data_IF_805808245819
#
_entry.id   IF_805808245819
#
_cell.length_a   1.000
_cell.length_b   1.000
_cell.length_c   1.000
_cell.angle_alpha   90.00
_cell.angle_beta   90.00
_cell.angle_gamma   90.00
#
_symmetry.space_group_name_H-M   'P 1'
#
loop_
_entity.id
_entity.type
_entity.pdbx_description
1 polymer ?
#
# COMPACT_ATOMS: atom_id res chain seq x y z
N UNK A 1 -21.74 5.11 -4.51
CA UNK A 1 -20.81 6.20 -3.04
C UNK A 1 -20.21 6.98 -4.26
N UNK A 2 -20.47 8.38 -4.55
CA UNK A 2 -19.80 9.53 -4.92
C UNK A 2 -19.00 9.87 -3.90
N UNK A 3 -17.37 9.31 -4.15
CA UNK A 3 -15.89 9.99 -3.56
C UNK A 3 -15.59 10.53 -4.71
N UNK A 4 -15.66 12.31 -4.57
CA UNK A 4 -14.57 13.00 -5.14
C UNK A 4 -13.52 12.73 -5.54
N UNK A 5 -13.25 11.85 -6.59
CA UNK A 5 -12.06 11.45 -6.56
C UNK A 5 -11.05 12.13 -7.09
N UNK A 6 -10.25 12.77 -6.01
CA UNK A 6 -9.39 14.10 -6.47
C UNK A 6 -8.13 12.81 -7.18
N UNK A 7 -7.77 12.79 -8.01
CA UNK A 7 -7.05 12.27 -8.80
C UNK A 7 -5.59 12.87 -8.33
N UNK A 8 -4.85 11.77 -8.44
CA UNK A 8 -2.79 11.76 -8.29
C UNK A 8 -2.35 13.09 -9.21
N UNK A 9 -1.60 13.73 -7.87
CA UNK A 9 -0.86 14.59 -8.17
C UNK A 9 -0.04 14.64 -9.43
N UNK A 10 0.76 13.64 -9.24
CA UNK A 10 1.75 12.85 -10.07
C UNK A 10 1.23 12.97 -11.37
N UNK A 11 -0.15 12.09 -11.84
CA UNK A 11 -0.67 11.80 -12.90
C UNK A 11 -1.45 12.53 -13.59
N UNK A 12 -1.90 14.03 -12.98
CA UNK A 12 -2.15 15.39 -13.60
C UNK A 12 -0.92 15.62 -14.08
N UNK A 13 0.14 15.98 -13.34
CA UNK A 13 1.21 16.58 -13.55
C UNK A 13 1.61 15.96 -15.07
N UNK A 14 2.02 14.19 -15.12
CA UNK A 14 2.28 14.09 -16.26
C UNK A 14 1.22 14.03 -17.77
N UNK A 15 0.21 13.94 -17.30
CA UNK A 15 -0.71 14.43 -18.50
C UNK A 15 -0.92 15.97 -18.89
N UNK A 16 -0.53 16.38 -18.50
CA UNK A 16 0.21 18.21 -18.84
C UNK A 16 1.57 17.94 -19.03
N UNK A 17 2.35 17.24 -19.16
CA UNK A 17 3.50 16.98 -19.78
C UNK A 17 3.56 16.46 -21.07
N UNK A 18 2.48 15.74 -21.43
CA UNK A 18 1.78 15.23 -22.69
C UNK A 18 0.66 16.15 -23.43
N UNK A 19 0.83 17.11 -23.21
CA UNK A 19 -0.29 18.06 -23.63
C UNK A 19 -1.73 17.95 -23.42
N UNK A 20 -1.93 17.11 -22.45
CA UNK A 20 -3.51 16.04 -22.43
C UNK A 20 -4.19 16.96 -21.69
N UNK A 21 -5.30 18.15 -21.72
CA UNK A 21 -6.12 18.38 -20.88
C UNK A 21 -7.43 17.85 -20.64
N UNK A 22 -7.70 16.82 -21.31
CA UNK A 22 -8.95 16.40 -21.41
C UNK A 22 -8.65 14.95 -20.80
N UNK A 23 -8.80 14.19 -19.45
CA UNK A 23 -8.08 12.71 -18.87
C UNK A 23 -8.62 11.90 -19.41
N UNK A 24 -9.87 11.77 -20.59
CA UNK A 24 -10.54 10.76 -21.38
C UNK A 24 -10.01 10.45 -22.87
N UNK A 25 -9.19 11.90 -23.14
CA UNK A 25 -8.56 11.64 -24.47
C UNK A 25 -7.23 11.06 -23.98
N UNK A 26 -6.49 10.84 -22.87
CA UNK A 26 -5.01 10.57 -22.90
C UNK A 26 -4.41 9.39 -23.29
N UNK A 27 -5.40 7.95 -23.71
CA UNK A 27 -4.82 7.28 -24.82
C UNK A 27 -4.00 7.92 -26.08
N UNK A 28 -4.47 8.85 -27.05
CA UNK A 28 -4.56 9.56 -27.37
C UNK A 28 -2.84 9.94 -28.03
N UNK A 29 -2.22 10.37 -26.34
CA UNK A 29 -0.83 10.46 -26.32
C UNK A 29 0.21 9.98 -25.76
N UNK A 30 -0.40 8.91 -25.51
CA UNK A 30 0.50 7.56 -25.45
C UNK A 30 1.75 7.08 -25.81
N UNK A 31 1.61 7.73 -27.14
CA UNK A 31 2.79 7.04 -28.06
C UNK A 31 4.19 8.31 -27.60
N UNK A 32 3.84 9.45 -27.14
CA UNK A 32 4.54 10.56 -26.64
C UNK A 32 5.23 10.72 -25.39
N UNK A 33 4.80 10.00 -24.42
CA UNK A 33 5.12 9.36 -23.55
C UNK A 33 6.92 8.98 -22.94
N UNK A 34 7.07 7.96 -23.71
CA UNK A 34 8.48 7.80 -23.84
C UNK A 34 9.60 8.47 -24.52
N UNK A 35 9.10 9.68 -24.86
CA UNK A 35 10.09 11.04 -25.52
C UNK A 35 10.28 12.13 -24.26
N UNK A 36 9.52 11.83 -23.24
CA UNK A 36 9.86 12.53 -22.00
C UNK A 36 11.04 11.75 -21.18
N UNK A 37 12.13 13.66 -21.54
CA UNK A 37 12.83 13.20 -20.47
C UNK A 37 12.49 14.31 -19.51
N UNK A 38 12.99 14.10 -18.04
CA UNK A 38 12.93 14.83 -17.32
C UNK A 38 13.79 16.06 -16.88
N UNK A 39 13.57 17.20 -16.86
CA UNK A 39 14.71 18.47 -16.71
C UNK A 39 14.33 18.48 -15.31
N UNK A 40 14.94 19.01 -15.26
CA UNK A 40 15.83 20.01 -13.78
C UNK A 40 14.51 20.30 -12.78
N UNK A 41 13.46 20.99 -13.37
CA UNK A 41 11.60 21.71 -13.11
C UNK A 41 11.29 20.24 -12.78
N UNK A 42 11.14 19.98 -14.06
CA UNK A 42 9.95 18.44 -13.93
C UNK A 42 10.69 17.42 -12.84
N UNK A 43 11.44 17.35 -12.88
CA UNK A 43 11.55 16.19 -11.86
C UNK A 43 11.43 16.91 -10.70
N UNK A 44 11.75 18.46 -9.89
CA UNK A 44 11.84 18.89 -9.11
C UNK A 44 10.12 19.02 -8.75
N UNK A 45 9.44 19.17 -9.54
CA UNK A 45 7.68 19.14 -9.26
C UNK A 45 7.26 17.73 -9.01
N UNK A 46 7.94 16.73 -10.05
CA UNK A 46 7.65 15.41 -9.82
C UNK A 46 7.24 14.50 -8.36
N UNK A 47 8.85 15.04 -7.73
CA UNK A 47 9.52 15.08 -6.43
C UNK A 47 7.98 15.45 -5.25
N UNK A 48 7.75 16.74 -5.62
CA UNK A 48 6.92 17.36 -4.56
C UNK A 48 5.44 16.45 -4.70
N UNK A 49 5.31 16.37 -6.29
CA UNK A 49 3.80 15.41 -6.31
C UNK A 49 3.81 14.04 -5.92
N UNK A 50 5.19 13.45 -5.21
CA UNK A 50 5.06 12.30 -5.07
C UNK A 50 4.82 12.11 -3.72
N UNK A 51 5.51 13.40 -2.99
CA UNK A 51 5.26 13.56 -1.56
C UNK A 51 3.84 13.92 -1.02
N UNK A 52 2.96 14.46 -2.01
CA UNK A 52 1.52 14.88 -1.34
C UNK A 52 0.74 13.19 -1.71
N UNK A 53 1.13 12.77 -2.97
CA UNK A 53 0.01 11.31 -3.03
C UNK A 53 0.98 10.00 -2.12
N UNK A 54 2.04 10.39 -1.95
CA UNK A 54 2.36 9.37 -1.01
C UNK A 54 1.44 9.64 0.28
N UNK A 55 1.62 10.72 0.78
CA UNK A 55 0.69 10.93 2.21
C UNK A 55 -0.51 10.11 2.00
N UNK A 56 -1.27 10.71 1.00
CA UNK A 56 -2.81 10.53 0.83
C UNK A 56 -2.59 8.60 0.14
N UNK A 57 -1.77 8.31 -0.29
CA UNK A 57 -1.35 6.70 0.38
C UNK A 57 -1.15 6.21 1.52
N UNK A 58 -0.25 6.92 2.48
CA UNK A 58 -0.17 6.21 3.60
C UNK A 58 -1.41 6.59 4.46
N UNK A 59 -2.21 7.98 4.61
CA UNK A 59 -3.78 7.95 4.99
C UNK A 59 -4.63 6.73 4.84
N UNK A 60 -5.08 6.27 3.42
CA UNK A 60 -5.74 5.17 3.28
C UNK A 60 -4.86 4.05 3.69
N UNK A 61 -3.32 3.63 3.42
CA UNK A 61 -2.89 2.09 4.34
C UNK A 61 -3.43 2.05 5.34
N UNK A 62 -3.05 3.03 6.59
CA UNK A 62 -3.87 3.69 7.72
C UNK A 62 -5.13 3.24 8.14
N UNK A 63 -5.93 3.76 7.57
CA UNK A 63 -7.55 3.76 7.61
C UNK A 63 -7.68 2.53 7.34
N UNK A 64 -7.25 1.75 6.38
CA UNK A 64 -8.06 0.19 6.11
C UNK A 64 -7.24 -0.67 7.16
N UNK A 65 -6.04 -0.45 7.65
CA UNK A 65 -5.28 -1.43 8.97
C UNK A 65 -6.09 -1.02 10.02
N UNK A 66 -6.33 -0.02 10.41
CA UNK A 66 -7.19 0.73 11.63
C UNK A 66 -8.49 -0.24 12.11
N UNK A 67 -9.50 -0.03 10.31
CA UNK A 67 -10.37 -0.43 9.87
C UNK A 67 -10.61 -2.02 10.67
N UNK A 68 -9.40 -2.54 9.64
CA UNK A 68 -9.19 -4.23 10.04
C UNK A 68 -9.02 -4.75 11.52
N UNK A 69 -7.99 -3.97 11.86
CA UNK A 69 -7.74 -3.92 13.57
C UNK A 69 -9.29 -3.95 14.32
N UNK A 70 -9.96 -2.97 13.97
CA UNK A 70 -11.21 -2.64 14.25
C UNK A 70 -12.51 -3.69 14.83
N UNK A 71 -12.38 -4.17 13.17
CA UNK A 71 -13.13 -5.59 12.64
C UNK A 71 -12.73 -6.67 13.44
N UNK A 72 -11.57 -7.02 13.37
CA UNK A 72 -10.56 -8.40 14.16
C UNK A 72 -11.37 -8.39 16.03
N UNK A 73 -11.18 -6.87 16.35
CA UNK A 73 -11.95 -6.55 17.49
C UNK A 73 -12.83 -7.32 17.96
N UNK A 74 -13.90 -6.99 17.19
CA UNK A 74 -15.48 -6.95 17.06
C UNK A 74 -15.43 -8.62 16.77
N UNK A 75 -14.60 -9.10 16.21
CA UNK A 75 -14.80 -10.60 16.26
C UNK A 75 -15.43 -11.05 14.54
N UNK A 76 -15.08 -10.18 13.71
CA UNK A 76 -15.16 -9.93 11.98
C UNK A 76 -13.68 -10.65 11.78
N UNK A 77 -13.70 -11.26 10.82
CA UNK A 77 -12.96 -12.40 10.54
C UNK A 77 -12.69 -12.18 8.81
N UNK A 78 -13.56 -12.39 8.25
CA UNK A 78 -13.06 -11.74 6.40
C UNK A 78 -13.07 -10.68 6.03
N UNK A 79 -13.72 -9.87 6.01
CA UNK A 79 -13.87 -8.65 5.54
C UNK A 79 -12.02 -7.86 6.47
N UNK A 80 -11.45 -7.75 7.56
CA UNK A 80 -10.40 -7.80 7.90
C UNK A 80 -9.55 -8.07 7.30
N UNK A 81 -9.43 -9.48 6.54
CA UNK A 81 -8.01 -9.92 5.68
C UNK A 81 -8.43 -8.84 4.31
N UNK A 82 -9.36 -8.64 3.87
CA UNK A 82 -9.22 -7.82 2.87
C UNK A 82 -9.26 -6.21 2.80
N UNK A 83 -9.12 -5.84 4.11
CA UNK A 83 -8.83 -4.61 4.75
C UNK A 83 -7.04 -4.77 4.42
N UNK A 84 -6.83 -5.68 5.14
CA UNK A 84 -5.19 -5.49 5.70
C UNK A 84 -4.58 -5.74 4.56
N UNK A 85 -5.10 -6.58 3.39
CA UNK A 85 -4.45 -6.79 1.79
C UNK A 85 -4.20 -5.03 1.02
N UNK A 86 -5.75 -4.84 1.63
CA UNK A 86 -6.09 -2.79 1.14
C UNK A 86 -4.72 -2.03 1.65
N UNK A 87 -4.56 -2.43 3.01
CA UNK A 87 -3.62 -1.84 3.59
C UNK A 87 -2.20 -2.13 3.32
N UNK A 88 -2.12 -2.88 3.39
CA UNK A 88 -0.42 -3.40 1.91
C UNK A 88 -0.27 -2.52 0.48
N UNK A 89 -1.37 -2.73 0.38
CA UNK A 89 -1.41 -2.27 -1.08
C UNK A 89 -1.03 -0.84 -1.53
N UNK A 90 -1.74 -0.22 -0.69
CA UNK A 90 -1.98 1.28 -0.53
C UNK A 90 -0.40 1.99 0.44
N UNK A 91 0.14 1.19 1.00
CA UNK A 91 1.45 1.47 1.84
C UNK A 91 2.65 0.92 0.89
N UNK A 92 2.50 0.25 0.00
CA UNK A 92 3.63 -0.18 -1.19
C UNK A 92 3.46 0.67 -1.33
N UNK A 93 2.52 1.24 -2.74
CA UNK A 93 1.90 2.67 -3.15
C UNK A 93 2.85 3.88 -2.84
N UNK A 94 2.93 3.90 -1.22
CA UNK A 94 3.34 5.20 -0.63
C UNK A 94 4.63 4.81 -0.70
N UNK A 95 5.51 3.91 -0.66
CA UNK A 95 6.60 3.65 -0.49
C UNK A 95 7.63 3.96 -1.83
N UNK A 96 7.15 3.41 -2.87
CA UNK A 96 7.08 3.88 -4.43
C UNK A 96 7.12 5.23 -4.83
N UNK A 97 6.01 6.10 -3.85
CA UNK A 97 6.44 6.96 -4.18
C UNK A 97 7.56 8.32 -3.36
N UNK A 98 7.70 7.25 -2.05
CA UNK A 98 8.61 7.98 -0.93
C UNK A 98 9.75 8.17 -1.74
N UNK A 99 10.70 6.77 -2.19
CA UNK A 99 11.42 7.10 -3.22
C UNK A 99 11.09 7.70 -4.74
N UNK A 100 10.30 8.51 -4.90
CA UNK A 100 10.48 9.46 -6.25
C UNK A 100 10.00 8.44 -7.63
N UNK A 101 9.38 7.18 -7.32
CA UNK A 101 9.40 6.07 -8.37
C UNK A 101 7.78 6.09 -9.15
N UNK A 102 7.23 6.96 -9.90
CA UNK A 102 5.74 7.17 -10.09
C UNK A 102 5.68 5.73 -10.93
N UNK A 103 4.04 5.85 -11.11
CA UNK A 103 3.42 4.86 -12.05
C UNK A 103 2.40 5.72 -12.31
N UNK A 104 2.64 5.76 -13.97
CA UNK A 104 2.06 6.90 -14.39
C UNK A 104 0.97 5.81 -15.67
N UNK A 105 -0.49 6.15 -16.22
CA UNK A 105 -1.17 5.79 -16.88
C UNK A 105 -1.29 6.59 -17.92
N UNK A 106 -1.79 5.96 -19.16
CA UNK A 106 -2.22 6.80 -20.55
C UNK A 106 -2.39 5.45 -21.45
N UNK A 107 -3.36 4.80 -20.95
CA UNK A 107 -3.86 3.58 -21.82
C UNK A 107 -2.65 2.36 -21.22
N UNK A 108 -1.79 2.64 -21.57
CA UNK A 108 -0.50 1.67 -21.01
C UNK A 108 0.23 2.50 -19.97
N UNK A 109 0.73 1.63 -19.06
CA UNK A 109 1.71 2.05 -17.81
C UNK A 109 2.91 2.31 -17.92
N UNK A 110 3.39 3.22 -17.51
CA UNK A 110 4.86 4.03 -17.86
C UNK A 110 5.38 4.39 -15.83
N UNK A 111 6.43 4.26 -16.04
CA UNK A 111 7.08 4.98 -14.97
C UNK A 111 8.73 5.49 -15.09
N UNK A 112 8.51 6.26 -13.87
CA UNK A 112 9.92 7.40 -14.39
C UNK A 112 10.35 7.46 -12.77
N UNK A 113 11.84 7.47 -12.26
CA UNK A 113 12.45 8.30 -11.31
C UNK A 113 12.31 9.82 -11.12
N UNK A 114 12.02 10.28 -10.41
CA UNK A 114 11.75 12.00 -10.37
C UNK A 114 13.28 12.23 -10.26
N UNK A 115 14.38 11.99 -11.10
CA UNK A 115 15.80 12.55 -11.07
C UNK A 115 15.71 12.99 -12.33
N UNK A 116 16.85 13.96 -12.22
CA UNK A 116 16.98 15.18 -13.84
C UNK A 116 17.45 14.11 -14.87
N UNK A 117 17.19 14.40 -16.05
CA UNK A 117 17.65 13.44 -17.34
C UNK A 117 16.98 11.88 -16.86
N UNK A 118 16.34 11.31 -16.54
CA UNK A 118 15.70 10.78 -16.07
C UNK A 118 14.40 10.21 -17.26
N UNK A 119 14.50 9.22 -18.27
CA UNK A 119 13.42 9.05 -19.10
C UNK A 119 11.57 8.59 -18.62
N UNK A 120 10.66 8.77 -19.13
CA UNK A 120 8.83 8.10 -18.84
C UNK A 120 9.80 6.68 -19.54
N UNK A 121 9.38 5.71 -18.77
CA UNK A 121 9.88 4.20 -19.36
C UNK A 121 8.49 3.75 -19.37
N UNK A 122 7.70 3.18 -20.64
CA UNK A 122 7.20 2.15 -20.83
C UNK A 122 7.12 0.83 -19.51
N UNK A 123 6.17 0.34 -19.11
CA UNK A 123 6.66 -1.12 -18.75
C UNK A 123 6.08 -2.00 -19.30
N UNK A 124 6.44 -2.72 -19.33
CA UNK A 124 6.29 -4.14 -20.13
C UNK A 124 5.60 -5.14 -18.67
N UNK A 125 4.27 -5.45 -18.69
CA UNK A 125 3.50 -6.02 -17.73
C UNK A 125 3.06 -7.03 -18.15
N UNK A 126 3.58 -8.06 -18.96
CA UNK A 126 2.45 -9.04 -19.51
C UNK A 126 1.78 -10.09 -18.43
N UNK A 127 1.96 -10.39 -17.24
CA UNK A 127 1.51 -10.87 -15.91
C UNK A 127 0.75 -9.89 -15.12
N UNK A 128 0.72 -9.02 -15.05
CA UNK A 128 0.16 -7.93 -14.01
C UNK A 128 -0.94 -7.69 -14.68
N UNK A 129 -2.32 -8.08 -14.07
CA UNK A 129 -3.35 -7.64 -14.99
C UNK A 129 -3.95 -6.87 -14.47
N UNK A 130 -3.75 -6.25 -13.07
CA UNK A 130 -4.39 -5.73 -12.26
C UNK A 130 -3.77 -4.15 -11.44
N UNK A 131 -4.29 -3.52 -11.42
CA UNK A 131 -3.59 -2.50 -10.40
C UNK A 131 -2.52 -2.98 -8.98
N UNK A 132 -3.28 -4.23 -8.59
CA UNK A 132 -2.58 -4.69 -7.64
C UNK A 132 -1.23 -5.44 -8.09
N UNK A 133 -1.75 -6.32 -8.73
CA UNK A 133 -0.67 -7.17 -9.30
C UNK A 133 0.49 -6.01 -9.95
N UNK A 134 0.37 -4.79 -10.77
CA UNK A 134 0.95 -4.12 -10.94
C UNK A 134 1.87 -3.34 -9.53
N UNK A 135 1.12 -3.04 -8.77
CA UNK A 135 1.88 -2.19 -7.23
C UNK A 135 2.46 -3.62 -6.91
N UNK A 136 2.57 -5.12 -6.98
CA UNK A 136 3.37 -5.82 -6.19
C UNK A 136 4.67 -6.01 -7.18
N UNK A 137 4.56 -6.28 -8.67
CA UNK A 137 5.34 -6.58 -9.73
C UNK A 137 6.48 -4.98 -9.71
N UNK A 138 5.94 -3.41 -9.02
CA UNK A 138 6.63 -3.05 -9.23
C UNK A 138 7.48 -3.06 -7.83
N UNK A 139 7.17 -3.06 -6.43
CA UNK A 139 7.64 -3.40 -5.29
C UNK A 139 8.76 -4.49 -5.54
N UNK A 140 8.54 -5.71 -6.45
CA UNK A 140 9.35 -6.49 -6.83
C UNK A 140 10.44 -5.68 -7.23
N UNK A 141 10.12 -5.26 -8.25
CA UNK A 141 11.03 -4.71 -9.26
C UNK A 141 12.54 -3.79 -8.61
N UNK A 142 12.03 -2.84 -7.56
CA UNK A 142 12.38 -1.42 -7.33
C UNK A 142 12.57 -1.26 -5.90
N UNK A 143 11.71 -2.22 -5.01
CA UNK A 143 12.06 -2.43 -3.56
C UNK A 143 12.41 -3.44 -3.17
N UNK A 144 12.86 -4.64 -4.34
CA UNK A 144 13.75 -6.11 -3.85
C UNK A 144 15.21 -5.56 -3.48
N UNK A 145 15.97 -5.78 -2.34
CA UNK A 145 16.90 -6.02 -1.61
C UNK A 145 16.63 -4.55 -0.55
N UNK A 146 16.00 -3.26 -0.59
CA UNK A 146 15.36 -2.80 0.00
C UNK A 146 14.77 -2.72 1.16
N UNK A 147 13.65 -3.28 0.70
CA UNK A 147 12.14 -4.00 1.63
C UNK A 147 12.60 -5.57 2.24
N UNK A 148 12.53 -5.03 3.53
CA UNK A 148 12.62 -6.22 4.17
C UNK A 148 11.69 -7.68 4.65
N UNK A 149 10.44 -7.29 4.00
CA UNK A 149 9.82 -8.00 4.04
C UNK A 149 9.29 -8.59 2.64
N UNK A 150 10.18 -8.72 1.35
CA UNK A 150 10.69 -8.97 0.17
C UNK A 150 11.92 -10.14 0.30
N UNK A 151 12.43 -10.42 2.04
CA UNK A 151 13.21 -10.84 2.15
C UNK A 151 13.36 -12.76 1.91
N UNK A 152 12.26 -13.14 2.28
CA UNK A 152 11.78 -14.18 2.39
C UNK A 152 10.62 -14.56 1.91
N UNK A 153 9.88 -15.59 1.63
CA UNK A 153 8.70 -16.52 0.83
C UNK A 153 7.85 -17.05 2.42
N UNK A 154 6.59 -16.90 2.00
CA UNK A 154 5.42 -17.50 2.91
C UNK A 154 4.92 -18.76 1.85
N UNK A 155 5.16 -20.00 2.27
CA UNK A 155 4.72 -21.41 1.46
C UNK A 155 5.12 -21.03 -0.15
N UNK A 156 6.77 -20.51 0.19
CA UNK A 156 7.16 -20.67 -1.68
C UNK A 156 6.70 -19.07 -2.21
N UNK A 157 5.86 -18.46 -1.65
CA UNK A 157 5.37 -17.13 -2.33
C UNK A 157 6.02 -15.92 -1.90
N UNK A 158 6.52 -14.66 -2.82
CA UNK A 158 6.38 -13.98 -2.16
C UNK A 158 5.28 -12.96 -1.18
N UNK A 159 5.58 -12.72 0.25
CA UNK A 159 4.95 -11.75 1.15
C UNK A 159 3.25 -11.04 0.44
N UNK A 160 3.90 -10.19 -0.28
CA UNK A 160 2.67 -9.35 -0.98
C UNK A 160 1.61 -10.44 -1.70
N UNK A 161 2.15 -11.19 -2.40
CA UNK A 161 1.68 -12.11 -3.46
C UNK A 161 1.03 -12.83 -2.55
N UNK A 162 1.65 -13.45 -1.50
CA UNK A 162 0.81 -14.83 -0.64
C UNK A 162 -0.41 -13.81 0.39
N UNK A 163 -0.44 -12.42 0.39
CA UNK A 163 -1.41 -11.76 1.16
C UNK A 163 -2.48 -11.44 0.30
N UNK A 164 -2.34 -11.36 -1.11
CA UNK A 164 -3.30 -10.86 -2.29
C UNK A 164 -4.17 -12.16 -2.44
N UNK A 165 -3.31 -13.83 -2.05
CA UNK A 165 -4.33 -15.00 -2.05
C UNK A 165 -4.81 -14.93 -1.11
N UNK A 166 -4.57 -14.22 -0.12
CA UNK A 166 -5.36 -15.02 1.29
C UNK A 166 -6.83 -13.98 1.13
N UNK A 167 -6.30 -12.56 0.27
CA UNK A 167 -7.66 -11.89 0.03
C UNK A 167 -8.57 -12.20 -0.62
N UNK A 168 -8.02 -12.98 -2.07
CA UNK A 168 -9.00 -13.40 -3.09
C UNK A 168 -9.86 -14.69 -2.72
N UNK A 169 -9.14 -15.21 -1.35
CA UNK A 169 -9.81 -16.55 -0.87
C UNK A 169 -10.95 -16.28 -0.59
N UNK A 170 -10.66 -15.39 0.63
CA UNK A 170 -11.77 -15.00 1.63
C UNK A 170 -12.72 -13.99 1.29
N UNK A 171 -12.39 -12.92 -0.32
CA UNK A 171 -13.30 -12.14 -0.50
C UNK A 171 -14.22 -12.98 -1.52
N UNK A 172 -13.84 -13.88 -2.63
CA UNK A 172 -13.96 -14.32 -3.89
C UNK A 172 -14.74 -15.99 -4.05
N UNK A 173 -14.05 -16.30 -2.59
CA UNK A 173 -14.01 -18.39 -3.49
C UNK A 173 -14.94 -18.78 -1.92
N UNK A 174 -15.29 -17.93 -1.13
CA UNK A 174 -15.83 -18.70 -0.09
C UNK A 174 -16.82 -18.41 -0.20
N UNK A 175 -18.34 -19.27 1.03
CA UNK A 175 -19.90 -18.51 1.03
C UNK A 175 -19.89 -18.08 2.05
N UNK A 176 -21.28 -17.12 1.76
CA UNK A 176 -21.41 -15.85 2.92
C UNK A 176 -21.38 -16.71 4.33
N UNK A 177 -21.69 -17.92 4.62
CA UNK A 177 -21.58 -18.25 5.77
C UNK A 177 -19.84 -18.18 6.93
N UNK A 178 -18.94 -18.33 5.98
CA UNK A 178 -17.27 -18.73 6.87
C UNK A 178 -17.21 -17.80 7.56
N UNK A 179 -17.54 -16.46 7.72
CA UNK A 179 -17.69 -15.81 9.08
C UNK A 179 -18.13 -16.54 10.31
N UNK A 180 -19.40 -17.39 10.30
CA UNK A 180 -19.41 -18.20 11.70
C UNK A 180 -18.21 -19.22 11.46
N UNK A 181 -17.51 -19.82 10.82
CA UNK A 181 -17.23 -21.31 11.16
C UNK A 181 -15.53 -21.02 11.08
N UNK A 182 -15.13 -19.98 10.09
CA UNK A 182 -13.49 -19.73 10.11
C UNK A 182 -12.79 -18.72 10.85
N UNK A 183 -11.79 -19.14 11.63
CA UNK A 183 -10.84 -17.77 12.21
C UNK A 183 -9.94 -16.96 11.26
N UNK A 184 -10.38 -17.23 9.73
CA UNK A 184 -9.12 -16.37 8.92
C UNK A 184 -7.92 -17.03 8.67
N UNK A 185 -7.31 -16.18 8.57
CA UNK A 185 -5.68 -16.64 8.08
C UNK A 185 -5.07 -16.18 9.44
N UNK A 186 -5.41 -16.18 10.53
CA UNK A 186 -4.73 -15.55 11.81
C UNK A 186 -4.68 -16.36 12.77
N UNK A 187 -3.87 -16.62 13.62
CA UNK A 187 -3.46 -16.86 14.86
C UNK A 187 -4.56 -17.15 15.75
N UNK A 188 -4.72 -18.25 16.20
CA UNK A 188 -6.55 -18.29 17.36
C UNK A 188 -6.00 -17.08 18.56
N UNK A 189 -7.04 -16.19 18.34
CA UNK A 189 -7.18 -14.86 19.27
C UNK A 189 -7.49 -15.94 20.78
N UNK A 190 -7.97 -16.45 20.67
CA UNK A 190 -8.47 -18.01 22.08
C UNK A 190 -7.33 -18.29 23.00
N UNK A 191 -5.71 -18.80 21.61
CA UNK A 191 -4.45 -19.40 22.66
C UNK A 191 -3.84 -17.48 22.90
N UNK A 192 -3.85 -16.38 21.69
CA UNK A 192 -3.21 -15.96 22.65
C UNK A 192 -3.71 -14.35 22.00
N UNK A 193 -4.27 -13.16 22.66
CA UNK A 193 -5.11 -12.15 21.78
C UNK A 193 -4.88 -11.10 21.63
N UNK A 194 -5.63 -10.37 20.43
CA UNK A 194 -5.17 -9.64 19.59
C UNK A 194 -4.39 -8.54 19.91
N UNK A 195 -4.23 -8.20 21.32
CA UNK A 195 -3.33 -6.65 21.46
C UNK A 195 -1.76 -7.35 21.64
N UNK A 196 -1.70 -8.69 22.37
CA UNK A 196 -0.33 -9.22 22.56
C UNK A 196 -0.23 -9.62 21.19
N UNK A 197 -0.54 -10.39 20.35
CA UNK A 197 -0.65 -10.56 18.76
C UNK A 197 0.80 -9.19 18.15
N UNK A 198 -0.17 -7.76 18.69
CA UNK A 198 0.06 -6.70 18.12
C UNK A 198 1.63 -6.00 18.33
N UNK A 199 1.83 -6.26 19.74
CA UNK A 199 2.76 -5.73 20.68
C UNK A 199 4.22 -6.96 20.04
N UNK A 200 4.08 -8.15 20.03
CA UNK A 200 5.05 -8.98 19.83
C UNK A 200 5.06 -8.16 18.27
N UNK A 201 4.54 -8.10 17.51
CA UNK A 201 5.01 -7.94 15.53
C UNK A 201 5.33 -6.76 15.81
N UNK A 202 4.70 -5.55 16.97
CA UNK A 202 5.70 -4.29 16.62
C UNK A 202 7.08 -4.28 17.23
N UNK A 203 7.37 -5.15 18.39
CA UNK A 203 8.74 -5.69 18.73
C UNK A 203 9.38 -5.99 18.25
N UNK A 204 8.71 -6.58 17.28
CA UNK A 204 9.67 -7.71 15.99
C UNK A 204 10.44 -7.29 14.99
N UNK A 205 12.26 -6.91 15.78
CA UNK A 205 13.20 -6.40 15.21
C UNK A 205 13.56 -7.14 13.59
N UNK A 206 13.44 -8.26 13.60
CA UNK A 206 13.92 -8.72 12.66
C UNK A 206 12.10 -9.74 12.19
N UNK A 207 11.43 -9.37 11.07
CA UNK A 207 10.50 -9.49 10.97
C UNK A 207 10.21 -11.20 10.51
N UNK A 208 10.35 -11.53 11.74
CA UNK A 208 10.02 -13.46 11.80
C UNK A 208 8.23 -13.88 11.51
N UNK A 209 7.58 -12.76 12.27
CA UNK A 209 5.88 -13.43 11.99
C UNK A 209 5.34 -12.87 10.72
N UNK A 210 5.99 -11.84 9.66
CA UNK A 210 5.90 -11.35 8.97
C UNK A 210 5.62 -12.68 7.64
N UNK A 211 6.92 -13.77 7.93
CA UNK A 211 6.90 -14.85 6.93
C UNK A 211 6.09 -16.29 7.77
N UNK A 212 5.69 -16.05 8.65
CA UNK A 212 5.04 -17.42 9.41
C UNK A 212 3.68 -17.48 8.63
N UNK A 213 3.40 -18.25 8.11
CA UNK A 213 1.83 -18.45 7.51
C UNK A 213 0.55 -18.19 8.55
N UNK A 214 1.00 -18.83 10.03
CA UNK A 214 -0.29 -18.21 10.97
C UNK A 214 -0.41 -17.02 11.57
N UNK A 215 0.60 -16.20 11.44
CA UNK A 215 0.73 -14.62 11.90
C UNK A 215 0.74 -14.23 10.94
N UNK A 216 1.15 -14.17 9.63
CA UNK A 216 1.63 -13.50 8.25
C UNK A 216 0.29 -12.04 7.83
N UNK A 217 -0.55 -12.47 7.83
CA UNK A 217 -2.08 -12.44 7.26
C UNK A 217 -1.88 -11.06 8.56
N UNK A 218 -1.76 -10.84 9.32
CA UNK A 218 -1.75 -9.63 10.68
C UNK A 218 -0.65 -9.02 10.87
N UNK A 219 0.52 -9.55 10.61
CA UNK A 219 1.76 -9.34 10.87
C UNK A 219 2.46 -8.59 9.99
N UNK A 220 2.05 -8.75 8.81
CA UNK A 220 2.59 -8.00 7.39
C UNK A 220 2.14 -6.89 7.51
N UNK A 221 0.54 -6.24 7.24
CA UNK A 221 0.07 -5.07 7.17
C UNK A 221 0.55 -4.20 8.15
N UNK A 222 0.98 -4.98 9.41
CA UNK A 222 1.47 -4.03 11.16
C UNK A 222 2.70 -3.89 10.68
N UNK A 223 3.68 -4.84 10.12
CA UNK A 223 5.73 -4.19 10.11
C UNK A 223 5.20 -3.21 8.74
N UNK A 224 4.40 -3.43 7.71
CA UNK A 224 4.37 -2.58 6.58
C UNK A 224 4.14 -1.41 7.23
N UNK A 225 3.29 -1.17 7.77
CA UNK A 225 2.86 -0.02 8.44
C UNK A 225 3.47 0.66 9.09
N UNK A 226 3.98 0.45 10.06
CA UNK A 226 5.74 0.39 10.93
C UNK A 226 6.83 1.24 10.16
N UNK A 227 7.40 0.22 8.77
CA UNK A 227 8.06 0.43 8.14
C UNK A 227 7.81 1.74 7.04
N UNK A 228 6.59 1.95 6.59
CA UNK A 228 6.07 2.96 5.98
C UNK A 228 6.08 4.05 6.08
N UNK A 229 6.13 4.44 8.27
CA UNK A 229 6.15 5.58 8.83
C UNK A 229 7.80 6.10 9.16
N UNK A 230 8.83 4.89 9.07
CA UNK A 230 9.73 5.36 9.39
C UNK A 230 10.19 6.03 7.62
N UNK A 231 10.15 5.04 6.85
CA UNK A 231 10.74 5.77 5.22
C UNK A 231 10.02 7.10 5.33
N UNK A 232 8.72 7.06 5.50
CA UNK A 232 7.67 9.08 5.17
C UNK A 232 8.61 9.69 6.27
N UNK A 233 8.92 9.27 7.44
CA UNK A 233 9.82 10.34 8.46
C UNK A 233 10.94 10.74 7.47
N UNK A 234 11.47 9.86 7.32
CA UNK A 234 13.20 10.37 6.22
C UNK A 234 12.82 11.09 5.03
N UNK A 235 12.45 11.14 4.45
CA UNK A 235 11.29 11.99 3.54
C UNK A 235 10.49 13.07 3.68
N UNK A 236 11.05 13.30 5.46
CA UNK A 236 9.74 14.34 5.58
C UNK A 236 8.21 14.50 5.16
N UNK A 237 7.72 13.61 5.10
CA UNK A 237 5.98 13.27 4.65
C UNK A 237 5.15 12.58 5.84
N UNK A 238 4.58 14.02 6.62
CA UNK A 238 4.36 13.11 7.71
C UNK A 238 2.27 13.67 7.26
N UNK A 239 1.78 13.05 8.10
CA UNK A 239 -0.23 13.23 7.99
C UNK A 239 0.14 14.45 8.91
N UNK A 240 -0.72 15.51 7.87
CA UNK A 240 -1.28 17.09 8.56
C UNK A 240 -2.40 16.73 9.61
N UNK A 241 -2.61 17.80 10.01
CA UNK A 241 -3.61 17.79 11.83
C UNK A 241 -5.06 17.53 11.04
N UNK A 242 -5.79 17.28 10.22
CA UNK A 242 -7.28 16.67 9.40
C UNK A 242 -6.96 15.04 9.71
N UNK A 243 -5.71 14.80 8.93
CA UNK A 243 -5.45 13.59 8.74
C UNK A 243 -5.19 12.62 10.26
N UNK A 244 -4.31 13.12 10.54
CA UNK A 244 -4.17 12.78 12.27
C UNK A 244 -5.42 12.83 12.71
N UNK A 245 -6.53 13.85 13.16
CA UNK A 245 -7.76 13.82 13.56
C UNK A 245 -9.15 12.74 13.42
N UNK A 246 -8.53 12.31 12.16
CA UNK A 246 -9.49 11.00 11.33
C UNK A 246 -8.82 10.09 11.99
N UNK A 247 -7.65 10.07 11.80
CA UNK A 247 -7.24 8.69 12.97
C UNK A 247 -7.24 8.43 14.20
N UNK A 248 -7.39 9.52 15.06
CA UNK A 248 -7.77 9.24 16.43
C UNK A 248 -9.08 8.52 16.75
N UNK A 249 -10.22 8.49 15.27
CA UNK A 249 -11.43 8.19 16.16
C UNK A 249 -11.09 6.82 16.11
N UNK A 250 -10.10 5.81 15.65
CA UNK A 250 -9.65 4.49 16.07
C UNK A 250 -9.14 4.38 17.38
N UNK A 251 -9.13 5.14 17.92
CA UNK A 251 -8.39 5.44 19.89
C UNK A 251 -9.46 4.26 20.20
N UNK A 252 -10.66 4.65 19.99
CA UNK A 252 -11.65 4.09 20.87
C UNK A 252 -12.31 2.82 20.39
N UNK A 253 -11.76 1.82 19.06
CA UNK A 253 -11.96 0.79 18.50
C UNK A 253 -11.45 -0.47 19.09
N UNK A 254 -10.59 -0.43 20.51
CA UNK A 254 -10.08 -1.70 20.76
C UNK A 254 -8.76 -1.65 21.28
N UNK A 255 -7.87 -1.89 22.20
CA UNK A 255 -6.79 -1.85 22.48
C UNK A 255 -5.65 -1.95 21.83
N UNK A 256 -4.97 -3.11 20.86
CA UNK A 256 -5.10 -3.26 19.36
C UNK A 256 -4.94 -1.95 18.18
N UNK A 257 -5.70 -1.40 18.38
CA UNK A 257 -5.76 -0.03 17.26
C UNK A 257 -5.27 0.85 18.21
N UNK A 258 -5.27 1.39 19.13
CA UNK A 258 -5.09 2.44 20.12
C UNK A 258 -3.43 2.16 20.06
N UNK A 259 -2.96 0.66 20.45
CA UNK A 259 -1.50 0.71 20.48
C UNK A 259 -0.38 0.49 19.17
N UNK A 260 -1.65 0.14 18.00
CA UNK A 260 -0.72 0.87 16.69
C UNK A 260 -0.98 1.97 16.28
N UNK A 261 -1.79 2.80 17.25
CA UNK A 261 -1.89 4.25 16.94
C UNK A 261 -0.80 5.38 17.64
N UNK A 262 -0.08 4.44 18.37
CA UNK A 262 0.99 5.13 19.22
C UNK A 262 2.31 5.72 18.30
N UNK A 263 2.05 4.59 16.86
CA UNK A 263 2.97 5.01 16.14
C UNK A 263 3.44 6.42 15.43
N UNK A 264 2.13 7.32 15.82
CA UNK A 264 1.75 8.74 14.86
C UNK A 264 2.19 9.46 15.53
#
# INVERSE_FOLDING_TARGET
>A
MNLSSDRLKTQIYFESLLGCTNPEAIKQFQDNATGIVLNRGQATAFRKFCGLDARSFLFKGAVSLFSALSGISKGRQTWPVVQLYYANYYLLRAELLLRNRCILRANRVFTTLCLNGEAVEKVSNKNAKSDHDLTIFFAKKYLNGLDVLLSQEIEGELPYEWLKKQRDWYQYKQDSYIELNDIGPFYSFEQMDLLTQVNMFLADSDPYFCFDPDYAALALPIKRFQLSLISANEHAVQFDNNAKSKLLRFQGEGLACARVLQLL
#
